data_IF_636227869884
#
_entry.id   IF_636227869884
#
_cell.length_a   1.000
_cell.length_b   1.000
_cell.length_c   1.000
_cell.angle_alpha   90.00
_cell.angle_beta   90.00
_cell.angle_gamma   90.00
#
_symmetry.space_group_name_H-M   'P 1'
#
loop_
_entity.id
_entity.type
_entity.pdbx_description
1 polymer ?
#
# COMPACT_ATOMS: atom_id res chain seq x y z
N UNK A 1 11.16 -7.81 -9.23
CA UNK A 1 11.09 -6.41 -8.80
C UNK A 1 10.51 -5.45 -9.15
N UNK A 2 9.58 -5.38 -8.85
CA UNK A 2 8.33 -4.06 -9.11
C UNK A 2 9.17 -3.07 -9.83
N UNK A 3 8.24 -2.46 -10.81
CA UNK A 3 8.75 -0.92 -11.19
C UNK A 3 8.05 0.14 -10.88
N UNK A 4 8.60 1.41 -10.66
CA UNK A 4 7.66 2.70 -10.23
C UNK A 4 6.50 2.78 -11.67
N UNK A 5 7.00 2.42 -12.81
CA UNK A 5 6.25 2.78 -14.10
C UNK A 5 4.67 1.68 -14.05
N UNK A 6 5.22 0.26 -13.31
CA UNK A 6 4.35 -0.65 -13.31
C UNK A 6 3.08 -0.35 -12.32
N UNK A 7 3.60 0.06 -11.20
CA UNK A 7 2.52 0.93 -10.44
C UNK A 7 2.14 1.96 -10.61
N UNK A 8 2.76 2.76 -11.29
CA UNK A 8 1.64 4.20 -12.09
C UNK A 8 0.21 3.41 -12.39
N UNK A 9 0.78 2.16 -13.59
CA UNK A 9 0.03 2.04 -14.38
C UNK A 9 -1.47 1.20 -13.73
N UNK A 10 -1.05 0.38 -12.65
CA UNK A 10 -1.76 -0.20 -11.64
C UNK A 10 -2.74 0.77 -10.86
N UNK A 11 -2.11 1.75 -10.48
CA UNK A 11 -2.97 3.10 -10.29
C UNK A 11 -4.13 3.67 -11.07
N UNK A 12 -3.20 3.73 -12.36
CA UNK A 12 -4.33 4.34 -13.17
C UNK A 12 -5.65 3.54 -13.64
N UNK A 13 -5.36 2.36 -13.74
CA UNK A 13 -6.23 1.31 -14.14
C UNK A 13 -7.61 1.22 -12.95
N UNK A 14 -6.40 1.09 -11.60
CA UNK A 14 -7.41 0.71 -10.73
C UNK A 14 -8.88 2.24 -10.75
N UNK A 15 -8.01 3.84 -10.72
CA UNK A 15 -8.89 4.97 -10.75
C UNK A 15 -9.50 4.77 -11.77
N UNK A 16 -9.50 4.34 -13.18
CA UNK A 16 -10.51 3.68 -14.23
C UNK A 16 -11.58 3.05 -13.96
N UNK A 17 -11.25 1.74 -12.95
CA UNK A 17 -12.46 0.51 -12.95
C UNK A 17 -13.25 1.59 -11.61
N UNK A 18 -12.74 2.30 -10.78
CA UNK A 18 -13.25 2.88 -9.56
C UNK A 18 -14.51 3.44 -10.49
N UNK A 19 -14.92 4.24 -11.38
CA UNK A 19 -15.52 4.91 -12.08
C UNK A 19 -17.09 3.96 -12.30
N UNK A 20 -16.51 2.99 -12.60
CA UNK A 20 -17.80 2.13 -13.12
C UNK A 20 -18.12 0.95 -11.94
N UNK A 21 -17.53 0.66 -10.90
CA UNK A 21 -17.51 -0.49 -10.17
C UNK A 21 -17.24 0.29 -8.70
N UNK A 22 -18.60 0.54 -8.37
CA UNK A 22 -18.91 1.39 -6.94
C UNK A 22 -18.97 0.02 -6.01
N UNK A 23 -19.29 -1.32 -5.75
CA UNK A 23 -18.64 -2.20 -4.96
C UNK A 23 -17.17 -2.50 -4.50
N UNK A 24 -16.23 -2.07 -5.29
CA UNK A 24 -15.03 -2.02 -5.71
C UNK A 24 -14.31 -0.62 -4.99
N UNK A 25 -14.83 0.08 -5.00
CA UNK A 25 -14.78 1.64 -4.29
C UNK A 25 -15.08 1.34 -2.68
N UNK A 26 -16.25 0.47 -2.39
CA UNK A 26 -16.42 0.08 -1.20
C UNK A 26 -15.26 -0.89 -0.52
N UNK A 27 -15.21 -2.21 -1.22
CA UNK A 27 -14.38 -3.06 -0.66
C UNK A 27 -12.71 -2.15 -0.56
N UNK A 28 -12.47 -1.30 -1.48
CA UNK A 28 -10.99 -0.47 -0.66
C UNK A 28 -11.03 0.34 0.50
N UNK A 29 -12.17 1.40 0.48
CA UNK A 29 -12.32 2.06 1.52
C UNK A 29 -12.52 0.79 2.82
N UNK A 30 -12.95 0.03 2.96
CA UNK A 30 -13.33 -0.56 3.80
C UNK A 30 -12.11 -1.61 4.46
N UNK A 31 -11.16 -2.38 3.21
CA UNK A 31 -9.93 -2.96 3.62
C UNK A 31 -8.83 -1.90 4.24
N UNK A 32 -8.58 -0.19 3.68
CA UNK A 32 -7.69 0.76 3.91
C UNK A 32 -7.91 1.76 4.67
N UNK A 33 -9.38 1.23 5.69
CA UNK A 33 -9.53 1.88 6.84
C UNK A 33 -8.36 2.40 7.21
N UNK A 34 -7.59 1.71 7.97
CA UNK A 34 -6.60 1.53 9.26
C UNK A 34 -5.48 2.16 8.28
N UNK A 35 -5.48 2.01 7.33
CA UNK A 35 -3.99 2.74 6.57
C UNK A 35 -4.74 4.04 5.44
N UNK A 36 -5.57 4.96 6.58
CA UNK A 36 -6.04 6.03 5.82
C UNK A 36 -5.25 6.89 5.79
N UNK A 37 -3.96 7.08 7.08
CA UNK A 37 -3.57 8.34 6.85
C UNK A 37 -2.41 8.00 6.38
N UNK A 38 -1.96 7.18 4.89
CA UNK A 38 -0.89 7.11 3.96
C UNK A 38 -1.91 7.54 2.89
N UNK A 39 -0.60 8.38 1.90
CA UNK A 39 -1.28 8.96 0.65
C UNK A 39 -2.13 7.43 -0.13
N UNK A 40 -2.96 8.08 -0.80
CA UNK A 40 -3.89 7.14 -1.57
C UNK A 40 -3.22 6.38 -2.85
N UNK A 41 -2.02 6.98 -3.11
CA UNK A 41 -1.36 6.15 -4.21
C UNK A 41 -0.38 5.21 -3.09
N UNK A 42 -0.10 4.93 -1.93
CA UNK A 42 -0.14 4.16 -1.44
C UNK A 42 -0.72 3.21 -0.89
N UNK A 43 -1.99 3.38 -0.12
CA UNK A 43 -2.91 2.92 0.20
C UNK A 43 -3.55 1.47 -1.03
N UNK A 44 -3.03 1.91 -2.41
CA UNK A 44 -3.33 1.57 -3.93
C UNK A 44 -2.57 0.46 -3.88
N UNK A 45 -1.18 0.24 -3.35
CA UNK A 45 -0.31 -0.61 -3.51
C UNK A 45 -0.83 -1.61 -2.05
N UNK A 46 -1.21 -1.04 -0.92
CA UNK A 46 -1.37 -1.82 0.10
C UNK A 46 -2.65 -2.69 -0.11
N UNK A 47 -4.12 -2.17 -1.22
CA UNK A 47 -5.14 -2.75 -1.15
C UNK A 47 -4.52 -3.90 -1.86
N UNK A 48 -3.83 -3.64 -3.47
CA UNK A 48 -3.39 -4.98 -4.32
C UNK A 48 -2.59 -5.77 -4.17
N UNK A 49 -1.38 -5.56 -3.12
CA UNK A 49 -0.30 -6.52 -2.83
C UNK A 49 -0.34 -6.77 -1.56
N UNK A 50 -0.52 -6.13 -0.33
CA UNK A 50 -1.22 -6.00 1.05
C UNK A 50 -1.80 -7.62 1.31
N UNK A 51 -1.43 -8.27 2.53
CA UNK A 51 -2.59 -9.41 2.98
C UNK A 51 -4.08 -8.36 3.66
N UNK A 52 -4.77 -8.88 3.10
CA UNK A 52 -6.43 -8.21 3.11
C UNK A 52 -7.05 -8.20 3.98
N UNK A 53 -6.23 -8.67 5.53
CA UNK A 53 -7.03 -8.78 7.02
C UNK A 53 -6.06 -8.87 7.71
N UNK A 54 -6.02 -7.78 8.44
CA UNK A 54 -5.41 -7.79 10.07
C UNK A 54 -4.17 -6.79 10.46
N UNK A 55 -3.21 -6.69 9.18
CA UNK A 55 -1.66 -6.20 9.61
C UNK A 55 -1.54 -4.94 9.05
N UNK A 56 -1.49 -4.43 10.37
CA UNK A 56 -0.24 -2.60 10.17
C UNK A 56 0.89 -2.85 9.28
N UNK A 57 0.81 -1.74 7.90
CA UNK A 57 1.57 -2.00 7.10
C UNK A 57 2.21 -0.48 7.20
N UNK A 58 3.74 -0.26 7.28
CA UNK A 58 4.78 0.85 7.34
C UNK A 58 6.01 0.49 6.89
N UNK A 59 6.84 1.12 6.75
CA UNK A 59 8.56 1.39 6.08
C UNK A 59 9.05 1.02 7.33
N UNK A 60 10.26 0.10 6.83
CA UNK A 60 11.23 -0.07 7.85
C UNK A 60 11.24 0.86 8.97
N UNK A 61 11.34 2.17 8.99
CA UNK A 61 12.17 3.18 9.19
C UNK A 61 11.18 3.49 10.85
N UNK A 62 9.77 3.49 9.87
CA UNK A 62 8.44 3.81 10.79
C UNK A 62 8.49 2.50 12.21
N UNK A 63 8.73 0.95 11.38
CA UNK A 63 8.59 0.34 12.35
C UNK A 63 9.66 0.05 13.61
N UNK A 64 10.42 1.06 13.41
CA UNK A 64 11.87 1.48 14.24
C UNK A 64 11.86 1.59 15.33
N UNK A 65 11.30 3.27 14.36
CA UNK A 65 11.16 4.64 15.26
C UNK A 65 9.93 4.02 16.30
N UNK A 66 9.10 3.05 16.35
CA UNK A 66 8.04 2.83 17.08
C UNK A 66 8.44 1.13 18.18
N UNK A 67 9.73 1.23 18.24
CA UNK A 67 10.28 0.08 18.60
C UNK A 67 9.87 -1.65 18.44
N UNK A 68 9.02 -1.19 17.44
CA UNK A 68 7.99 -2.36 16.67
C UNK A 68 8.98 -3.47 15.96
N UNK A 69 8.96 -4.73 15.74
CA UNK A 69 9.87 -5.78 14.57
C UNK A 69 9.02 -5.89 13.37
N UNK A 70 9.61 -5.96 12.55
CA UNK A 70 9.23 -6.67 11.35
C UNK A 70 8.98 -7.63 11.31
N UNK A 71 8.18 -8.45 10.68
CA UNK A 71 7.92 -9.77 10.48
C UNK A 71 9.24 -10.08 9.41
N UNK A 72 10.14 -10.92 9.88
CA UNK A 72 11.53 -10.94 8.68
C UNK A 72 10.76 -12.31 7.94
N UNK A 73 9.79 -12.21 7.77
CA UNK A 73 8.72 -13.60 6.81
C UNK A 73 7.98 -12.73 5.92
N UNK A 74 7.95 -11.60 6.14
CA UNK A 74 6.76 -11.66 5.27
C UNK A 74 7.66 -10.49 3.82
N UNK A 75 7.45 -11.27 2.73
CA UNK A 75 7.28 -10.26 1.23
C UNK A 75 6.99 -8.62 1.85
N UNK A 76 7.85 -7.83 1.52
CA UNK A 76 7.22 -6.32 1.69
C UNK A 76 6.55 -6.34 0.52
N UNK A 77 5.74 -5.47 0.31
CA UNK A 77 4.77 -4.85 -0.48
C UNK A 77 5.09 -3.71 -0.76
N UNK A 78 5.34 -3.51 -2.18
CA UNK A 78 5.82 -2.53 -3.46
C UNK A 78 4.17 -1.04 -3.14
N UNK A 79 5.25 0.01 -2.63
CA UNK A 79 3.99 1.08 -2.97
C UNK A 79 4.42 2.11 -3.49
N UNK A 80 3.76 2.79 -4.14
CA UNK A 80 4.32 4.09 -4.35
C UNK A 80 4.56 4.91 -3.31
N UNK A 81 5.45 5.61 -3.14
CA UNK A 81 5.75 6.51 -2.65
C UNK A 81 6.04 8.44 -2.92
N UNK A 82 6.25 9.39 -1.75
CA UNK A 82 6.40 10.50 -2.53
C UNK A 82 5.61 11.17 -3.11
N UNK A 83 5.83 12.47 -3.87
CA UNK A 83 4.44 13.14 -4.62
C UNK A 83 4.69 13.22 -6.15
N UNK A 84 3.74 13.04 -6.58
CA UNK A 84 2.85 13.22 -8.10
C UNK A 84 4.06 13.95 -8.89
N UNK A 85 5.10 12.69 -10.20
CA UNK A 85 5.75 13.22 -10.79
C UNK A 85 7.21 13.03 -10.28
N UNK A 86 7.56 12.52 -8.68
CA UNK A 86 8.26 11.90 -8.39
C UNK A 86 8.44 10.72 -7.43
N UNK A 87 6.91 10.28 -7.67
CA UNK A 87 6.86 9.24 -7.14
C UNK A 87 8.28 7.99 -7.26
N UNK A 88 8.45 7.32 -6.15
CA UNK A 88 9.70 5.71 -6.20
C UNK A 88 8.78 4.66 -5.61
N UNK A 89 9.15 3.74 -5.71
CA UNK A 89 8.62 2.76 -5.13
C UNK A 89 9.30 2.55 -3.68
N UNK A 90 8.85 2.52 -2.30
CA UNK A 90 9.09 1.95 -1.47
C UNK A 90 8.33 0.50 -0.92
N UNK A 91 9.09 -0.24 -0.19
CA UNK A 91 8.61 -1.68 0.33
C UNK A 91 8.18 -0.94 1.95
N UNK A 92 6.92 -1.73 2.35
CA UNK A 92 6.26 -1.73 2.97
C UNK A 92 6.28 -3.12 3.74
N UNK A 93 6.42 -3.29 5.28
CA UNK A 93 5.87 -4.25 5.96
C UNK A 93 5.14 -4.40 6.63
N UNK A 94 4.54 -5.39 7.45
CA UNK A 94 3.65 -6.30 8.06
C UNK A 94 4.47 -6.08 9.70
N UNK A 95 4.35 -5.64 10.73
CA UNK A 95 4.26 -5.58 12.29
C UNK A 95 4.94 -6.99 12.28
N UNK A 96 5.17 -7.43 13.46
CA UNK A 96 5.64 -9.12 14.00
C UNK A 96 4.01 -9.36 14.77
N UNK A 97 4.05 -10.27 14.72
CA UNK A 97 2.91 -10.94 15.34
C UNK A 97 3.59 -10.94 17.32
#
# INVERSE_FOLDING_TARGET
MTSVHTLIEERDRFYSDLRFNKNRFIDFLGAMAKHYRHPIHTQIGLFFHGSAAGAAYASPATWESLHTKIDERAHGVPVLAGVKEKEEVQYFYPNAP
#
